data_IF_319515380476
#
_entry.id   IF_319515380476
#
_cell.length_a   1.000
_cell.length_b   1.000
_cell.length_c   1.000
_cell.angle_alpha   90.00
_cell.angle_beta   90.00
_cell.angle_gamma   90.00
#
_symmetry.space_group_name_H-M   'P 1'
#
loop_
_entity.id
_entity.type
_entity.pdbx_description
1 polymer ?
#
# COMPACT_ATOMS: atom_id res chain seq x y z
N UNK A 1 -51.43 57.88 -3.53
CA UNK A 1 -51.05 57.01 -2.40
C UNK A 1 -50.97 55.78 -1.72
N UNK A 2 -49.96 55.06 -2.03
CA UNK A 2 -48.55 54.67 -0.92
C UNK A 2 -49.13 54.25 -0.05
N UNK A 3 -48.66 53.05 0.41
CA UNK A 3 -47.30 52.42 0.37
C UNK A 3 -47.76 51.75 1.84
N UNK A 4 -46.83 50.40 2.27
CA UNK A 4 -45.72 49.77 2.06
C UNK A 4 -46.15 48.02 2.83
N UNK A 5 -45.48 47.13 2.20
CA UNK A 5 -44.03 46.97 3.24
C UNK A 5 -44.59 46.07 4.22
N UNK A 6 -44.21 45.05 4.56
CA UNK A 6 -42.80 43.91 4.37
C UNK A 6 -43.14 42.68 4.30
N UNK A 7 -41.98 42.18 3.57
CA UNK A 7 -41.63 40.28 3.01
C UNK A 7 -40.09 40.29 4.10
N UNK A 8 -39.68 39.55 4.94
CA UNK A 8 -38.71 39.24 5.69
C UNK A 8 -38.93 37.67 4.68
N UNK A 9 -37.29 37.87 4.20
CA UNK A 9 -36.28 36.01 4.21
C UNK A 9 -36.02 35.65 3.34
N UNK A 10 -35.15 36.32 2.56
CA UNK A 10 -34.03 35.93 1.31
C UNK A 10 -32.65 36.21 1.55
N UNK A 11 -31.76 35.50 2.41
CA UNK A 11 -30.42 35.49 2.45
C UNK A 11 -29.84 34.38 2.92
N UNK A 12 -29.93 33.12 2.72
CA UNK A 12 -29.43 31.64 2.99
C UNK A 12 -28.71 31.45 2.44
N UNK A 13 -28.69 32.12 0.92
CA UNK A 13 -28.25 30.97 -0.94
C UNK A 13 -26.89 31.60 -1.07
N UNK A 14 -26.71 32.60 -0.79
CA UNK A 14 -25.39 33.45 -0.63
C UNK A 14 -24.07 32.55 0.03
N UNK A 15 -24.75 32.58 1.36
CA UNK A 15 -23.57 31.49 2.27
C UNK A 15 -22.73 30.40 2.00
N UNK A 16 -23.65 29.52 1.54
CA UNK A 16 -23.10 28.01 1.11
C UNK A 16 -22.65 28.12 -0.21
N UNK A 17 -23.15 29.02 -1.18
CA UNK A 17 -22.46 29.51 -2.48
C UNK A 17 -20.77 29.93 -2.21
N UNK A 18 -20.43 30.55 -0.98
CA UNK A 18 -19.00 31.14 -0.54
C UNK A 18 -18.30 30.01 -0.03
N UNK A 19 -18.56 29.13 0.97
CA UNK A 19 -18.21 28.21 1.68
C UNK A 19 -17.94 26.84 1.01
N UNK A 20 -18.53 27.13 -0.33
CA UNK A 20 -18.42 25.81 -1.43
C UNK A 20 -17.68 25.87 -2.09
N UNK A 21 -17.01 27.45 -2.58
CA UNK A 21 -15.63 27.83 -3.09
C UNK A 21 -14.52 28.40 -2.12
N UNK A 22 -14.84 28.20 -1.16
CA UNK A 22 -13.32 28.21 -0.36
C UNK A 22 -13.40 26.80 -0.08
N UNK A 23 -13.97 25.80 0.40
CA UNK A 23 -13.50 24.49 0.39
C UNK A 23 -13.09 23.94 -0.67
N UNK A 24 -13.60 24.38 -2.14
CA UNK A 24 -12.86 23.94 -3.41
C UNK A 24 -11.49 25.05 -3.61
N UNK A 25 -11.29 26.49 -3.12
CA UNK A 25 -10.49 26.69 -3.32
C UNK A 25 -8.79 26.17 -2.53
N UNK A 26 -9.13 25.56 -1.08
CA UNK A 26 -8.95 24.71 -0.18
C UNK A 26 -8.23 23.54 -0.52
N UNK A 27 -8.75 22.63 -1.46
CA UNK A 27 -8.73 21.36 -1.60
C UNK A 27 -7.83 21.76 -3.17
N UNK A 28 -7.84 22.70 -3.86
CA UNK A 28 -6.40 23.70 -4.73
C UNK A 28 -5.52 23.94 -4.44
N UNK A 29 -5.19 24.41 -3.04
CA UNK A 29 -4.03 24.53 -2.33
C UNK A 29 -3.51 23.67 -1.96
N UNK A 30 -4.32 22.18 -1.24
CA UNK A 30 -3.40 21.28 -0.91
C UNK A 30 -2.94 20.56 -1.57
N UNK A 31 -2.87 20.20 -2.92
CA UNK A 31 -2.12 19.73 -4.02
C UNK A 31 -0.92 20.37 -4.59
N UNK A 32 -0.57 21.81 -4.04
CA UNK A 32 0.37 23.03 -4.09
C UNK A 32 1.43 22.49 -3.29
N UNK A 33 2.43 21.22 -3.43
CA UNK A 33 4.05 21.19 -2.99
C UNK A 33 3.95 22.87 -3.38
N UNK A 34 4.85 23.78 -1.95
CA UNK A 34 5.35 24.58 -1.46
C UNK A 34 6.12 24.49 -3.06
N UNK A 35 6.47 25.35 -3.93
CA UNK A 35 7.14 25.74 -5.05
C UNK A 35 8.61 26.81 -4.52
N UNK A 36 9.01 25.68 -3.42
CA UNK A 36 10.66 25.28 -3.73
C UNK A 36 11.09 24.73 -4.71
N UNK A 37 11.13 24.80 -5.94
CA UNK A 37 11.92 25.07 -7.05
C UNK A 37 13.22 24.15 -7.05
N UNK A 38 13.09 22.63 -7.22
CA UNK A 38 14.37 22.16 -7.35
C UNK A 38 14.77 23.39 -8.57
N UNK A 39 15.32 24.11 -8.73
CA UNK A 39 16.03 24.62 -9.75
C UNK A 39 17.46 23.64 -9.76
N UNK A 40 17.66 22.81 -10.51
CA UNK A 40 18.47 22.33 -11.06
C UNK A 40 19.68 23.12 -11.72
N UNK A 41 20.84 23.55 -10.60
CA UNK A 41 21.31 24.31 -11.30
C UNK A 41 22.85 23.14 -11.84
N UNK A 42 23.19 23.70 -12.85
CA UNK A 42 24.03 22.98 -14.10
C UNK A 42 25.48 22.66 -13.02
N UNK A 43 25.61 23.52 -12.02
CA UNK A 43 27.31 22.86 -11.84
C UNK A 43 27.20 22.02 -10.80
N UNK A 44 25.69 20.94 -10.78
CA UNK A 44 26.24 20.24 -9.91
C UNK A 44 25.73 18.78 -10.82
N UNK A 45 26.31 18.31 -11.44
CA UNK A 45 25.72 17.11 -12.15
C UNK A 45 24.99 15.88 -11.21
N UNK A 46 23.61 15.84 -10.69
CA UNK A 46 22.99 14.78 -10.18
C UNK A 46 23.14 13.09 -10.26
N UNK A 47 23.71 12.72 -11.75
CA UNK A 47 24.56 11.70 -11.74
C UNK A 47 25.11 10.97 -11.55
N UNK A 48 26.64 11.78 -10.88
CA UNK A 48 27.59 11.63 -10.31
C UNK A 48 26.94 11.39 -9.04
N UNK A 49 26.35 12.41 -8.18
CA UNK A 49 26.05 12.24 -7.30
C UNK A 49 24.79 10.49 -6.21
N UNK A 50 24.88 10.31 -7.41
CA UNK A 50 23.88 8.85 -7.73
C UNK A 50 25.24 7.77 -7.80
N UNK A 51 26.27 7.74 -8.30
CA UNK A 51 27.08 6.99 -8.51
C UNK A 51 28.14 6.99 -7.08
N UNK A 52 28.53 8.39 -6.53
CA UNK A 52 29.06 8.30 -5.59
C UNK A 52 28.53 7.25 -4.57
N UNK A 53 27.16 7.20 -4.21
CA UNK A 53 26.27 6.98 -3.14
C UNK A 53 26.38 5.47 -3.56
N UNK A 54 26.08 5.19 -4.57
CA UNK A 54 26.30 3.72 -4.88
C UNK A 54 27.64 3.08 -4.70
N UNK A 55 28.61 3.55 -4.88
CA UNK A 55 29.93 3.24 -4.73
C UNK A 55 29.78 3.40 -2.86
N UNK A 56 29.36 3.86 -2.24
CA UNK A 56 29.27 4.51 -0.58
C UNK A 56 28.43 3.37 -0.15
N UNK A 57 27.71 2.28 -0.79
CA UNK A 57 26.71 1.73 -0.13
C UNK A 57 27.42 0.13 -0.65
N UNK A 58 28.02 0.33 -1.63
CA UNK A 58 28.38 -0.95 -2.14
C UNK A 58 29.50 -1.29 -1.19
N UNK A 59 30.61 -0.58 -0.75
CA UNK A 59 31.74 -0.43 0.07
C UNK A 59 30.86 -1.11 1.63
N UNK A 60 30.01 -0.33 2.11
CA UNK A 60 29.39 -0.38 2.99
C UNK A 60 28.75 -1.91 3.55
N UNK A 61 28.30 -2.62 2.39
CA UNK A 61 27.08 -3.47 2.47
C UNK A 61 27.78 -4.89 2.63
N UNK A 62 28.86 -5.25 2.67
CA UNK A 62 29.47 -6.54 3.23
C UNK A 62 29.74 -6.46 4.90
N UNK A 63 29.41 -5.26 5.36
CA UNK A 63 29.56 -5.50 6.62
C UNK A 63 28.33 -5.76 7.29
N UNK A 64 27.42 -4.57 6.47
CA UNK A 64 26.02 -4.81 6.82
C UNK A 64 24.90 -4.55 5.94
N UNK A 65 24.61 -5.46 5.32
CA UNK A 65 23.84 -6.33 4.22
C UNK A 65 22.41 -5.53 4.21
N UNK A 66 21.66 -5.48 5.56
CA UNK A 66 20.54 -5.23 5.70
C UNK A 66 19.92 -3.39 5.70
N UNK A 67 21.59 -2.85 6.62
CA UNK A 67 21.37 -1.47 6.17
C UNK A 67 21.71 -0.94 5.22
N UNK A 68 22.67 -1.94 3.50
CA UNK A 68 23.29 -1.34 2.66
C UNK A 68 21.58 -1.56 1.83
N UNK A 69 21.35 -2.32 2.15
CA UNK A 69 19.35 -3.35 1.40
C UNK A 69 18.71 -1.82 1.21
N UNK A 70 18.89 -0.99 2.55
CA UNK A 70 18.00 -0.20 2.79
C UNK A 70 18.37 1.60 2.34
N UNK A 71 19.73 1.34 2.09
CA UNK A 71 19.97 2.43 1.65
C UNK A 71 20.23 2.26 0.18
N UNK A 72 19.99 1.38 -0.74
CA UNK A 72 19.75 1.34 -1.80
C UNK A 72 18.58 1.89 -2.09
N UNK A 73 17.58 1.36 -1.17
CA UNK A 73 16.30 1.44 -1.50
C UNK A 73 16.30 3.01 -1.48
N UNK A 74 16.52 3.52 -0.18
CA UNK A 74 16.18 4.91 -0.75
C UNK A 74 17.12 5.82 -1.41
N UNK A 75 18.24 5.75 -2.03
CA UNK A 75 18.72 5.94 -3.20
C UNK A 75 17.57 5.86 -4.31
N UNK A 76 16.87 4.59 -4.33
CA UNK A 76 16.24 4.39 -5.80
C UNK A 76 14.63 5.32 -5.89
N UNK A 77 14.83 5.46 -4.18
CA UNK A 77 13.43 6.37 -4.10
C UNK A 77 13.47 7.95 -4.58
N UNK A 78 14.88 8.16 -3.88
CA UNK A 78 15.51 9.59 -4.47
C UNK A 78 15.56 9.55 -5.85
N UNK A 79 16.03 9.11 -6.87
CA UNK A 79 16.10 8.80 -7.90
C UNK A 79 15.20 8.94 -8.81
N UNK A 80 13.35 8.09 -8.52
CA UNK A 80 12.03 8.48 -8.94
C UNK A 80 11.99 10.03 -8.91
N UNK A 81 12.18 10.45 -7.53
CA UNK A 81 11.58 11.76 -7.07
C UNK A 81 12.22 12.65 -8.32
N UNK A 82 12.88 12.51 -8.50
CA UNK A 82 13.85 13.46 -9.32
C UNK A 82 13.29 13.11 -10.61
N UNK A 83 13.58 11.98 -11.40
CA UNK A 83 13.08 11.96 -12.41
C UNK A 83 11.24 12.14 -12.60
N UNK A 84 10.61 11.98 -11.18
CA UNK A 84 8.93 12.54 -11.42
C UNK A 84 9.18 14.02 -11.34
N UNK A 85 10.16 15.03 -10.93
CA UNK A 85 10.21 16.45 -10.79
C UNK A 85 10.53 16.77 -12.17
N UNK A 86 11.71 15.99 -12.97
CA UNK A 86 12.37 16.37 -14.33
C UNK A 86 10.73 16.32 -15.17
N UNK A 87 10.29 15.45 -15.20
CA UNK A 87 8.97 15.28 -16.25
C UNK A 87 7.61 15.81 -15.77
N UNK A 88 8.24 16.40 -14.71
CA UNK A 88 6.68 17.79 -14.36
C UNK A 88 7.31 19.13 -14.95
N UNK A 89 8.84 19.25 -15.06
CA UNK A 89 9.54 20.84 -15.41
C UNK A 89 9.55 20.86 -16.62
N UNK A 90 9.38 19.71 -17.75
CA UNK A 90 9.13 19.55 -19.00
C UNK A 90 10.99 18.95 -18.88
N UNK A 91 12.10 18.65 -18.45
CA UNK A 91 13.57 18.29 -18.23
C UNK A 91 13.45 16.86 -19.12
N UNK A 92 14.38 16.95 -20.13
CA UNK A 92 14.73 15.34 -21.03
C UNK A 92 15.58 14.75 -20.15
N UNK A 93 15.99 15.24 -18.73
CA UNK A 93 16.28 14.07 -18.20
C UNK A 93 15.29 13.34 -17.06
N UNK A 94 14.31 13.50 -17.24
CA UNK A 94 13.68 12.56 -16.45
C UNK A 94 13.36 10.67 -16.43
N UNK A 95 13.82 10.59 -17.91
CA UNK A 95 13.99 9.00 -18.08
C UNK A 95 15.51 8.42 -17.75
N UNK A 96 16.58 9.42 -17.78
CA UNK A 96 17.75 9.07 -17.17
C UNK A 96 17.42 8.47 -15.54
N UNK A 97 16.89 9.57 -14.76
CA UNK A 97 16.50 9.34 -13.38
C UNK A 97 15.91 7.96 -13.16
N UNK A 98 14.75 8.12 -14.24
CA UNK A 98 14.22 6.29 -13.45
C UNK A 98 14.73 5.34 -14.11
N UNK A 99 15.76 5.71 -15.26
CA UNK A 99 17.28 4.45 -14.86
C UNK A 99 17.77 4.44 -13.82
N UNK A 100 18.20 5.04 -13.29
CA UNK A 100 18.84 4.98 -12.50
C UNK A 100 18.09 4.30 -10.99
N UNK A 101 17.22 4.97 -10.86
CA UNK A 101 16.22 4.30 -9.92
C UNK A 101 16.12 2.95 -9.85
N UNK A 102 15.48 2.15 -10.90
CA UNK A 102 15.66 1.55 -11.76
C UNK A 102 17.19 -0.17 -11.46
N UNK A 103 18.16 0.44 -12.45
CA UNK A 103 19.35 0.15 -11.40
C UNK A 103 19.88 -0.09 -9.95
N UNK A 104 19.34 1.10 -9.02
CA UNK A 104 19.89 1.08 -7.68
C UNK A 104 18.69 -0.27 -7.00
N UNK A 105 17.94 -0.01 -7.55
CA UNK A 105 16.23 -1.14 -6.58
C UNK A 105 16.98 -2.84 -7.29
N UNK A 106 17.25 -2.78 -8.54
CA UNK A 106 17.91 -4.01 -8.74
C UNK A 106 19.28 -4.41 -8.15
N UNK A 107 20.26 -3.30 -7.50
CA UNK A 107 20.98 -3.58 -6.61
C UNK A 107 20.94 -3.86 -5.62
N UNK A 108 19.89 -3.45 -4.91
CA UNK A 108 19.06 -3.76 -3.79
C UNK A 108 18.39 -5.52 -3.47
N UNK A 109 18.15 -5.70 -5.12
CA UNK A 109 18.02 -7.03 -5.03
C UNK A 109 18.80 -8.42 -5.32
N UNK A 110 19.73 -7.59 -5.98
CA UNK A 110 21.42 -8.94 -5.88
C UNK A 110 21.26 -8.80 -4.26
N UNK A 111 21.35 -7.73 -3.50
CA UNK A 111 22.17 -7.59 -2.03
C UNK A 111 21.46 -8.58 -1.24
N UNK A 112 19.69 -8.30 -1.49
CA UNK A 112 18.72 -9.87 -0.59
C UNK A 112 19.04 -11.12 -1.11
N UNK A 113 19.71 -11.61 -2.50
CA UNK A 113 19.78 -12.96 -2.74
C UNK A 113 21.01 -13.29 -1.85
N UNK A 114 22.19 -12.63 -2.52
CA UNK A 114 23.78 -12.89 -2.00
C UNK A 114 23.59 -13.00 -0.66
N UNK A 115 23.35 -11.88 0.17
CA UNK A 115 23.48 -11.64 1.43
C UNK A 115 23.05 -11.67 2.71
N UNK A 116 21.25 -11.81 2.53
CA UNK A 116 20.19 -11.59 3.56
C UNK A 116 20.02 -12.39 3.81
N UNK A 117 20.67 -13.35 4.48
CA UNK A 117 20.32 -14.80 4.93
C UNK A 117 19.13 -14.39 6.60
N UNK A 118 19.21 -13.77 7.40
CA UNK A 118 18.46 -13.99 8.35
C UNK A 118 17.05 -13.77 8.20
N UNK A 119 16.42 -14.58 8.82
CA UNK A 119 14.79 -15.12 8.62
C UNK A 119 14.28 -13.51 9.41
N UNK A 120 14.47 -12.71 9.92
CA UNK A 120 13.69 -11.43 10.62
C UNK A 120 14.18 -10.25 9.55
N UNK A 121 15.75 -10.27 9.31
CA UNK A 121 16.45 -9.26 8.36
C UNK A 121 15.71 -9.47 6.79
N UNK A 122 15.41 -10.53 6.34
CA UNK A 122 14.11 -10.81 5.24
C UNK A 122 13.09 -10.47 5.22
N UNK A 123 12.27 -10.33 6.70
CA UNK A 123 11.22 -9.62 6.56
C UNK A 123 11.48 -8.28 6.15
N UNK A 124 12.18 -7.75 7.33
CA UNK A 124 12.36 -6.09 7.57
C UNK A 124 12.91 -5.82 6.11
N UNK A 125 13.38 -5.98 4.49
CA UNK A 125 13.98 -5.85 3.92
C UNK A 125 12.50 -5.66 2.86
N UNK A 126 12.20 -6.98 2.82
CA UNK A 126 10.43 -7.06 2.39
C UNK A 126 9.87 -6.21 2.18
N UNK A 127 9.40 -5.47 3.84
CA UNK A 127 8.53 -4.57 3.69
C UNK A 127 9.27 -3.35 3.38
N UNK A 128 10.48 -2.77 3.74
CA UNK A 128 11.13 -2.20 2.71
C UNK A 128 10.73 -1.85 1.17
N UNK A 129 11.09 -2.80 1.09
CA UNK A 129 11.25 -3.38 -0.58
C UNK A 129 9.59 -2.53 -1.06
N UNK A 130 8.46 -3.24 -0.36
CA UNK A 130 7.21 -3.10 -0.68
C UNK A 130 6.74 -1.69 -0.23
N UNK A 131 7.11 -0.95 0.79
CA UNK A 131 7.06 0.61 0.89
C UNK A 131 7.87 1.47 -0.32
N UNK A 132 8.83 1.15 -0.66
CA UNK A 132 9.38 1.53 -1.31
C UNK A 132 8.84 1.72 -2.92
N UNK A 133 8.68 0.23 -3.65
CA UNK A 133 7.78 0.09 -4.63
C UNK A 133 6.62 0.65 -4.81
N UNK A 134 5.77 0.73 -3.82
CA UNK A 134 4.59 1.59 -3.36
C UNK A 134 4.80 3.18 -3.46
N UNK A 135 6.10 3.72 -3.29
CA UNK A 135 6.26 5.34 -3.43
C UNK A 135 6.60 5.42 -4.75
N UNK A 136 7.63 4.54 -5.70
CA UNK A 136 7.79 4.93 -7.29
C UNK A 136 6.69 4.97 -7.77
N UNK A 137 7.18 6.11 -8.96
CA UNK A 137 6.30 6.46 -9.71
C UNK A 137 6.55 6.33 -11.29
N UNK A 138 7.88 6.81 -11.59
CA UNK A 138 7.98 6.84 -12.71
C UNK A 138 8.78 5.35 -13.59
N UNK A 139 8.86 4.10 -12.77
CA UNK A 139 8.77 3.13 -13.67
C UNK A 139 7.52 2.98 -14.69
N UNK A 140 8.43 2.40 -15.73
CA UNK A 140 7.42 1.82 -16.81
C UNK A 140 6.89 0.46 -16.41
N UNK A 141 6.05 0.22 -16.86
CA UNK A 141 5.08 -0.93 -16.47
C UNK A 141 5.88 -2.13 -16.26
N UNK A 142 6.42 -2.64 -17.48
CA UNK A 142 6.85 -3.90 -17.22
C UNK A 142 8.41 -3.98 -16.44
N UNK A 143 9.20 -2.80 -16.17
CA UNK A 143 9.73 -2.76 -15.14
C UNK A 143 9.43 -2.79 -13.75
N UNK A 144 8.20 -2.09 -13.37
CA UNK A 144 7.72 -2.31 -11.99
C UNK A 144 7.11 -3.79 -11.95
N UNK A 145 6.22 -4.16 -13.25
CA UNK A 145 5.85 -5.90 -13.37
C UNK A 145 6.79 -6.85 -12.55
N UNK A 146 8.00 -6.74 -13.18
CA UNK A 146 9.13 -7.31 -12.95
C UNK A 146 9.59 -7.72 -11.20
N UNK A 147 9.88 -6.13 -10.82
CA UNK A 147 10.50 -5.55 -9.30
C UNK A 147 9.23 -6.25 -8.69
N UNK A 148 7.95 -6.14 -8.30
CA UNK A 148 6.96 -6.28 -7.83
C UNK A 148 6.54 -7.91 -7.80
N UNK A 149 6.85 -8.55 -9.14
CA UNK A 149 6.75 -10.11 -8.98
C UNK A 149 8.01 -10.43 -8.46
N UNK A 150 9.02 -10.10 -8.28
CA UNK A 150 10.23 -10.63 -7.65
C UNK A 150 10.28 -10.50 -6.34
N UNK A 151 9.62 -9.29 -6.15
CA UNK A 151 9.46 -8.79 -4.11
C UNK A 151 8.36 -10.02 -3.68
N UNK A 152 7.22 -10.45 -4.56
CA UNK A 152 5.89 -11.10 -4.08
C UNK A 152 6.79 -12.72 -4.22
N UNK A 153 7.98 -13.17 -4.88
CA UNK A 153 8.50 -14.62 -4.77
C UNK A 153 9.39 -14.67 -3.45
N UNK A 154 9.99 -13.33 -3.28
CA UNK A 154 11.02 -13.25 -2.16
C UNK A 154 9.85 -13.69 -1.06
N UNK A 155 8.82 -12.78 -0.51
CA UNK A 155 7.95 -13.00 0.47
C UNK A 155 7.33 -14.63 0.16
N UNK A 156 7.39 -14.97 -1.15
CA UNK A 156 6.55 -16.51 -1.14
C UNK A 156 7.69 -17.67 -0.62
N UNK A 157 8.90 -17.42 -0.73
CA UNK A 157 10.45 -18.11 -0.41
C UNK A 157 10.95 -18.45 1.00
N UNK A 158 10.05 -17.46 2.33
CA UNK A 158 10.51 -17.34 3.71
C UNK A 158 10.16 -19.01 4.00
N UNK A 159 11.10 -18.95 5.15
CA UNK A 159 11.26 -20.23 5.51
C UNK A 159 10.10 -20.49 6.69
N UNK A 160 9.55 -19.55 7.72
CA UNK A 160 8.91 -19.84 8.12
C UNK A 160 7.36 -19.25 7.81
N UNK A 161 6.37 -20.17 7.73
CA UNK A 161 4.87 -20.27 6.93
C UNK A 161 3.92 -18.91 7.64
N UNK A 162 4.07 -18.67 8.99
CA UNK A 162 3.46 -17.18 9.63
C UNK A 162 3.96 -15.87 8.67
N UNK A 163 5.32 -15.82 8.44
CA UNK A 163 6.07 -15.02 8.07
C UNK A 163 5.82 -15.03 6.54
N UNK A 164 5.72 -16.31 5.83
CA UNK A 164 5.62 -16.16 4.70
C UNK A 164 3.90 -15.46 4.19
N UNK A 165 3.37 -15.61 5.06
CA UNK A 165 1.40 -15.69 5.06
C UNK A 165 1.25 -14.28 4.70
N UNK A 166 2.30 -13.51 6.12
CA UNK A 166 1.84 -12.17 6.35
C UNK A 166 2.67 -11.46 4.98
N UNK A 167 3.76 -11.63 4.74
CA UNK A 167 4.79 -11.07 3.31
C UNK A 167 3.55 -11.25 2.36
N UNK A 168 2.97 -12.60 1.87
CA UNK A 168 2.59 -12.42 0.87
C UNK A 168 1.10 -11.68 0.81
N UNK A 169 0.93 -11.55 2.08
CA UNK A 169 -0.94 -10.82 2.03
C UNK A 169 0.01 -9.06 2.01
N UNK A 170 1.32 -8.90 2.49
CA UNK A 170 1.34 -7.58 2.07
C UNK A 170 2.11 -7.60 0.90
N UNK A 171 2.31 -8.04 0.15
CA UNK A 171 3.00 -8.03 -1.20
C UNK A 171 1.56 -7.74 -2.11
N UNK A 172 0.29 -7.96 -1.91
CA UNK A 172 -1.25 -7.56 -2.92
C UNK A 172 -1.47 -6.08 -3.02
N UNK A 173 -0.63 -5.36 -2.14
CA UNK A 173 -0.71 -4.01 -2.34
C UNK A 173 0.14 -3.59 -3.73
N UNK A 174 1.32 -4.51 -4.17
CA UNK A 174 2.11 -4.04 -5.28
C UNK A 174 1.43 -4.49 -6.34
N UNK A 175 0.06 -5.51 -6.66
CA UNK A 175 -0.41 -5.49 -7.19
C UNK A 175 -1.74 -4.56 -7.76
N UNK A 176 -1.80 -3.58 -6.55
CA UNK A 176 -2.92 -2.86 -6.57
C UNK A 176 -2.92 -1.03 -6.26
N UNK A 177 -2.75 -0.70 -7.28
CA UNK A 177 -1.77 0.97 -7.35
C UNK A 177 -3.01 1.65 -7.01
N UNK A 178 -4.26 1.80 -7.57
CA UNK A 178 -5.21 2.60 -7.46
C UNK A 178 -6.43 1.96 -8.15
N UNK A 179 -7.73 2.56 -7.59
CA UNK A 179 -8.74 1.85 -8.60
C UNK A 179 -9.23 2.53 -9.58
N UNK A 180 -9.97 1.66 -10.38
CA UNK A 180 -10.44 2.52 -12.07
C UNK A 180 -10.97 3.71 -11.74
N UNK A 181 -10.18 4.24 -12.98
CA UNK A 181 -10.00 6.03 -12.58
C UNK A 181 -9.13 6.67 -12.35
N UNK A 182 -8.36 6.30 -11.39
CA UNK A 182 -6.80 6.69 -10.69
C UNK A 182 -5.90 6.59 -12.04
N UNK A 183 -5.26 7.77 -12.05
CA UNK A 183 -3.64 7.83 -13.00
C UNK A 183 -2.67 6.51 -12.80
N UNK A 184 -2.96 6.19 -11.58
CA UNK A 184 -1.85 5.13 -10.77
C UNK A 184 -2.57 3.41 -11.48
N UNK A 185 -3.86 3.50 -11.33
CA UNK A 185 -4.47 2.23 -11.54
C UNK A 185 -3.88 1.04 -12.75
N UNK A 186 -3.21 2.50 -13.92
CA UNK A 186 -2.47 1.70 -14.94
C UNK A 186 -1.26 0.48 -14.77
N UNK A 187 -1.06 0.84 -13.54
CA UNK A 187 -0.21 -0.28 -12.77
C UNK A 187 -0.53 -1.65 -12.22
N UNK A 188 -2.08 -1.28 -12.16
CA UNK A 188 -3.09 -2.49 -11.27
C UNK A 188 -2.80 -4.16 -12.06
N UNK A 189 -3.24 -4.69 -11.06
CA UNK A 189 -3.51 -6.35 -11.79
C UNK A 189 -4.53 -7.44 -10.85
N UNK A 190 -5.92 -6.79 -10.63
CA UNK A 190 -6.66 -6.95 -9.57
C UNK A 190 -6.60 -8.68 -9.74
N UNK A 191 -6.72 -9.15 -10.02
CA UNK A 191 -6.28 -10.84 -10.27
C UNK A 191 -5.44 -11.34 -9.57
N UNK A 192 -3.80 -10.63 -9.65
CA UNK A 192 -2.79 -11.06 -8.64
C UNK A 192 -3.12 -10.51 -7.36
N UNK A 193 -3.83 -9.70 -6.82
CA UNK A 193 -4.53 -9.18 -5.88
C UNK A 193 -5.43 -10.93 -5.02
N UNK A 194 -6.10 -11.03 -5.56
CA UNK A 194 -7.14 -12.53 -5.43
C UNK A 194 -6.11 -13.41 -4.97
N UNK A 195 -4.90 -13.74 -6.11
CA UNK A 195 -4.07 -14.96 -5.97
C UNK A 195 -3.40 -14.89 -5.10
N UNK A 196 -2.88 -13.89 -4.44
CA UNK A 196 -2.05 -13.78 -3.57
C UNK A 196 -3.28 -13.55 -1.82
N UNK A 197 -3.80 -13.70 -1.78
CA UNK A 197 -4.85 -13.13 -0.81
C UNK A 197 -5.31 -14.94 -0.72
N UNK A 198 -5.71 -15.52 -1.87
CA UNK A 198 -6.09 -16.87 -1.78
C UNK A 198 -4.77 -17.97 -1.43
N UNK A 199 -3.63 -17.73 -1.89
CA UNK A 199 -2.35 -18.06 -1.36
C UNK A 199 -1.93 -17.96 -0.13
N UNK A 200 -2.29 -16.90 0.79
CA UNK A 200 -1.95 -16.11 1.81
C UNK A 200 -3.19 -17.21 2.61
N UNK A 201 -4.57 -17.23 2.55
CA UNK A 201 -5.51 -18.45 2.92
C UNK A 201 -4.79 -19.86 3.37
N UNK A 202 -4.39 -20.36 2.19
CA UNK A 202 -3.95 -21.49 2.33
C UNK A 202 -2.55 -21.72 3.57
N UNK A 203 -2.02 -21.18 3.18
CA UNK A 203 -1.19 -20.82 3.89
C UNK A 203 -1.14 -20.49 5.69
N UNK A 204 -2.41 -19.65 5.90
CA UNK A 204 -2.70 -19.40 7.17
C UNK A 204 -3.58 -20.67 7.78
N UNK A 205 -4.63 -21.50 6.51
CA UNK A 205 -5.06 -22.58 7.16
C UNK A 205 -3.88 -23.69 7.69
N UNK A 206 -3.25 -23.65 6.87
CA UNK A 206 -1.87 -24.73 7.31
C UNK A 206 -1.04 -23.99 8.90
N UNK A 207 -1.06 -23.10 9.17
CA UNK A 207 -0.49 -22.29 10.23
C UNK A 207 -1.80 -22.98 11.53
N UNK A 208 -2.88 -22.47 11.38
CA UNK A 208 -3.99 -22.70 12.22
C UNK A 208 -3.96 -23.98 12.43
N UNK A 209 -3.67 -24.72 11.77
CA UNK A 209 -3.68 -26.44 12.22
C UNK A 209 -2.65 -26.98 12.89
N UNK A 210 -1.54 -25.99 13.01
CA UNK A 210 -0.36 -26.22 13.75
C UNK A 210 -0.50 -26.11 14.95
N UNK A 211 -0.88 -24.60 15.41
CA UNK A 211 -1.43 -23.64 16.09
C UNK A 211 -2.65 -22.50 16.14
N UNK A 212 -3.82 -22.87 17.03
CA UNK A 212 -4.87 -21.73 17.01
C UNK A 212 -4.57 -20.45 17.30
N UNK A 213 -3.38 -20.34 18.15
CA UNK A 213 -2.58 -18.46 17.95
C UNK A 213 -2.96 -18.25 16.81
N UNK A 214 -2.84 -19.18 15.78
CA UNK A 214 -2.54 -18.50 14.30
C UNK A 214 -3.68 -17.53 13.73
N UNK A 215 -4.94 -18.17 14.55
CA UNK A 215 -6.20 -17.13 13.63
C UNK A 215 -5.74 -15.75 13.41
N UNK A 216 -4.69 -15.07 14.03
CA UNK A 216 -4.57 -14.10 13.39
C UNK A 216 -4.13 -13.28 11.93
N UNK A 217 -3.50 -14.37 11.41
CA UNK A 217 -3.67 -14.24 10.16
C UNK A 217 -4.50 -14.50 9.48
N UNK A 218 -5.86 -14.70 9.54
CA UNK A 218 -6.78 -14.77 8.66
C UNK A 218 -7.40 -13.34 8.68
N UNK A 219 -7.42 -12.81 10.17
CA UNK A 219 -8.05 -11.91 10.52
C UNK A 219 -7.16 -10.41 10.16
N UNK A 220 -6.18 -11.08 9.76
CA UNK A 220 -5.39 -9.85 8.80
C UNK A 220 -5.44 -9.94 7.45
N UNK A 221 -5.55 -11.38 7.07
CA UNK A 221 -6.20 -11.44 5.69
C UNK A 221 -7.53 -10.91 5.36
N UNK A 222 -8.77 -10.71 6.06
CA UNK A 222 -10.28 -10.16 6.26
C UNK A 222 -9.88 -8.68 5.98
N UNK A 223 -8.98 -8.07 6.77
CA UNK A 223 -8.85 -6.67 6.81
C UNK A 223 -8.49 -6.43 5.26
N UNK A 224 -7.46 -6.90 4.45
CA UNK A 224 -6.93 -6.60 3.49
C UNK A 224 -8.07 -7.09 2.32
N UNK A 225 -9.17 -7.93 2.66
CA UNK A 225 -10.35 -8.04 1.76
C UNK A 225 -11.26 -7.03 1.68
N UNK A 226 -11.33 -6.08 3.05
CA UNK A 226 -12.08 -5.31 3.06
C UNK A 226 -11.82 -4.06 2.95
N UNK A 227 -10.34 -3.70 3.05
CA UNK A 227 -9.41 -2.88 1.93
C UNK A 227 -9.28 -2.81 0.15
N UNK A 228 -9.20 -4.06 0.07
CA UNK A 228 -9.56 -3.97 -1.67
C UNK A 228 -11.15 -3.83 -2.16
N UNK A 229 -11.94 -4.50 -1.32
CA UNK A 229 -13.79 -4.64 -1.83
C UNK A 229 -13.79 -3.03 -1.93
N UNK A 230 -12.83 -2.08 -0.60
CA UNK A 230 -13.66 -0.33 -0.35
C UNK A 230 -12.77 0.10 -1.50
N UNK A 231 -12.25 -0.04 -1.85
CA UNK A 231 -11.74 0.67 -3.17
C UNK A 231 -11.75 0.56 -4.65
N UNK A 232 -12.76 -0.80 -4.43
CA UNK A 232 -13.92 -1.16 -5.97
C UNK A 232 -12.76 -2.34 -6.97
N UNK A 233 -12.02 -3.36 -5.77
CA UNK A 233 -11.62 -4.09 -7.30
C UNK A 233 -11.95 -5.08 -7.34
N UNK A 234 -12.55 -4.91 -8.78
CA UNK A 234 -13.52 -5.52 -9.32
C UNK A 234 -13.13 -7.12 -9.13
N UNK A 235 -12.28 -7.81 -9.02
CA UNK A 235 -12.44 -9.54 -8.46
C UNK A 235 -12.68 -9.38 -6.76
N UNK A 236 -12.61 -8.41 -6.37
CA UNK A 236 -13.14 -8.77 -4.63
C UNK A 236 -14.40 -8.82 -4.47
N UNK A 237 -15.04 -9.73 -3.95
CA UNK A 237 -16.50 -10.00 -3.77
C UNK A 237 -17.13 -9.89 -2.56
N UNK A 238 -18.17 -9.54 -1.84
CA UNK A 238 -19.10 -9.38 -1.03
C UNK A 238 -19.12 -10.99 0.08
N UNK A 239 -19.28 -11.89 -0.98
CA UNK A 239 -18.78 -13.32 -1.04
C UNK A 239 -17.20 -13.45 -0.18
N UNK A 240 -16.30 -13.16 -0.48
CA UNK A 240 -15.34 -13.48 -0.41
C UNK A 240 -15.49 -13.34 1.24
N UNK A 241 -15.26 -11.89 1.54
CA UNK A 241 -16.08 -11.30 2.48
C UNK A 241 -16.38 -11.72 4.02
N UNK A 242 -17.34 -12.50 3.59
CA UNK A 242 -18.68 -12.84 4.10
C UNK A 242 -18.48 -14.31 4.78
N UNK A 243 -17.55 -15.15 3.64
CA UNK A 243 -17.34 -16.06 3.66
C UNK A 243 -15.94 -16.50 4.44
N UNK A 244 -15.02 -15.51 4.82
CA UNK A 244 -14.00 -15.04 5.84
C UNK A 244 -14.17 -15.06 7.27
N UNK A 245 -15.54 -14.27 7.24
CA UNK A 245 -15.95 -13.83 8.27
C UNK A 245 -16.09 -15.17 8.92
N UNK A 246 -17.45 -16.04 8.14
CA UNK A 246 -17.85 -17.32 8.87
C UNK A 246 -16.50 -17.97 9.29
N UNK A 247 -15.64 -18.40 8.83
CA UNK A 247 -14.78 -18.89 8.75
C UNK A 247 -13.85 -18.67 9.82
N UNK A 248 -13.76 -16.82 10.17
CA UNK A 248 -12.79 -16.89 11.27
C UNK A 248 -13.67 -16.80 13.26
N UNK A 249 -15.52 -16.50 12.57
CA UNK A 249 -16.04 -17.07 13.34
C UNK A 249 -16.05 -18.80 13.92
N UNK A 250 -15.58 -19.48 13.23
CA UNK A 250 -15.94 -21.01 13.71
C UNK A 250 -14.46 -21.13 13.97
N UNK A 251 -13.80 -20.81 13.89
CA UNK A 251 -12.24 -21.49 14.70
C UNK A 251 -12.02 -20.27 16.00
N UNK A 252 -12.54 -19.23 15.97
CA UNK A 252 -12.67 -18.28 17.45
C UNK A 252 -13.89 -19.27 17.94
N UNK A 253 -14.69 -20.06 17.79
CA UNK A 253 -15.73 -20.42 18.23
C UNK A 253 -14.88 -22.19 18.92
N UNK A 254 -13.87 -23.30 18.50
CA UNK A 254 -13.65 -24.08 18.70
C UNK A 254 -12.28 -23.54 19.93
N UNK A 255 -11.79 -22.40 19.79
CA UNK A 255 -10.47 -22.05 20.44
C UNK A 255 -10.81 -21.93 22.30
N UNK A 256 -12.50 -21.93 22.16
CA UNK A 256 -12.56 -21.74 23.95
C UNK A 256 -12.11 -20.31 24.64
N UNK A 257 -12.68 -20.67 25.71
CA UNK A 257 -12.44 -19.27 26.66
C UNK A 257 -10.95 -18.87 27.20
N UNK A 258 -10.47 -20.06 27.35
CA UNK A 258 -9.19 -20.27 28.24
C UNK A 258 -7.88 -19.83 27.00
N UNK A 259 -8.21 -18.41 26.55
CA UNK A 259 -7.50 -18.12 24.99
C UNK A 259 -6.27 -17.16 25.60
N UNK A 260 -5.45 -17.42 24.88
CA UNK A 260 -3.92 -17.12 25.13
C UNK A 260 -4.05 -15.57 24.37
N UNK A 261 -3.12 -14.80 25.07
CA UNK A 261 -3.09 -13.39 24.49
C UNK A 261 -2.98 -13.18 23.16
N UNK A 262 -2.53 -13.73 22.17
CA UNK A 262 -2.39 -14.11 20.56
C UNK A 262 -4.19 -14.24 20.62
N UNK A 263 -4.37 -14.94 21.00
CA UNK A 263 -6.09 -15.14 20.57
C UNK A 263 -7.01 -14.03 20.91
N UNK A 264 -6.96 -13.36 22.41
CA UNK A 264 -7.25 -12.29 22.87
C UNK A 264 -6.95 -11.46 21.51
N UNK A 265 -6.26 -10.97 21.31
CA UNK A 265 -5.51 -9.67 20.19
C UNK A 265 -6.69 -10.16 19.05
N UNK A 266 -6.33 -11.42 18.02
CA UNK A 266 -7.11 -11.27 17.10
C UNK A 266 -8.23 -11.53 17.35
N UNK A 267 -9.02 -11.64 18.02
CA UNK A 267 -10.71 -11.54 18.97
C UNK A 267 -10.73 -10.09 18.84
N UNK A 268 -10.06 -9.04 19.48
CA UNK A 268 -10.03 -7.94 19.48
C UNK A 268 -9.98 -7.17 17.78
N UNK A 269 -9.21 -7.31 17.56
CA UNK A 269 -8.59 -7.21 16.34
C UNK A 269 -9.80 -7.45 15.06
N UNK A 270 -10.16 -8.40 15.25
CA UNK A 270 -11.76 -9.52 14.41
C UNK A 270 -13.02 -8.27 14.67
N UNK A 271 -13.19 -8.29 15.81
CA UNK A 271 -14.19 -7.39 16.35
C UNK A 271 -14.03 -6.44 16.13
N UNK A 272 -12.92 -5.24 15.45
CA UNK A 272 -12.75 -3.95 15.40
C UNK A 272 -13.00 -3.78 13.63
N UNK A 273 -12.62 -5.03 12.79
CA UNK A 273 -12.75 -5.05 11.44
C UNK A 273 -14.69 -5.27 11.37
N UNK A 274 -15.06 -6.25 12.03
CA UNK A 274 -16.92 -6.26 11.76
C UNK A 274 -17.35 -5.02 12.40
N UNK A 275 -17.29 -4.61 12.84
CA UNK A 275 -17.89 -3.03 13.50
C UNK A 275 -17.46 -2.21 12.80
N UNK A 276 -15.89 -1.95 11.62
CA UNK A 276 -15.63 -1.14 10.53
C UNK A 276 -17.08 -1.57 9.54
N UNK A 277 -16.58 -2.91 9.13
CA UNK A 277 -18.08 -3.38 8.26
C UNK A 277 -19.27 -2.77 8.41
N UNK A 278 -20.10 -2.80 9.56
CA UNK A 278 -21.22 -2.17 9.89
C UNK A 278 -20.89 -0.57 9.99
N UNK A 279 -20.13 0.01 10.54
CA UNK A 279 -20.06 1.58 9.83
C UNK A 279 -20.46 1.94 8.26
N UNK A 280 -19.85 1.38 7.66
CA UNK A 280 -19.32 1.02 6.45
C UNK A 280 -21.52 0.85 5.42
N UNK A 281 -21.91 0.16 6.33
CA UNK A 281 -23.01 0.08 5.69
C UNK A 281 -24.24 0.81 6.21
N UNK A 282 -23.80 1.62 7.12
CA UNK A 282 -24.76 3.04 7.31
C UNK A 282 -23.74 4.41 6.69
N UNK A 283 -23.05 4.57 6.34
CA UNK A 283 -22.33 5.48 5.45
C UNK A 283 -22.98 5.76 4.22
N UNK A 284 -23.42 6.50 4.01
CA UNK A 284 -23.84 7.15 2.65
C UNK A 284 -23.36 6.75 1.38
N UNK A 285 -22.32 6.67 1.19
CA UNK A 285 -21.53 6.40 0.04
C UNK A 285 -20.87 5.73 0.15
N UNK A 286 -21.52 4.52 0.78
CA UNK A 286 -20.52 2.89 1.01
C UNK A 286 -21.51 1.70 0.90
N UNK A 287 -22.91 2.15 1.82
CA UNK A 287 -23.81 1.60 2.10
C UNK A 287 -24.16 0.38 1.31
N UNK A 288 -25.00 0.93 -0.04
CA UNK A 288 -25.34 0.05 -0.83
C UNK A 288 -24.90 -0.80 -1.09
N UNK A 289 -23.26 -0.86 -0.99
CA UNK A 289 -22.25 -2.18 -1.75
C UNK A 289 -21.56 -2.44 -0.50
N UNK A 290 -21.58 -2.13 0.48
CA UNK A 290 -21.66 -2.88 1.61
C UNK A 290 -22.36 -3.90 2.52
N UNK A 291 -24.09 -3.44 1.92
CA UNK A 291 -25.13 -4.37 2.37
C UNK A 291 -25.00 -6.05 2.32
N UNK A 292 -24.65 -5.73 1.01
CA UNK A 292 -24.44 -7.68 0.84
C UNK A 292 -23.70 -8.79 1.76
N UNK A 293 -22.26 -7.99 2.12
CA UNK A 293 -21.74 -8.37 3.67
C UNK A 293 -22.57 -8.87 4.47
N UNK A 294 -22.13 -10.48 4.77
CA UNK A 294 -22.87 -10.76 6.52
C UNK A 294 -21.65 -10.85 7.15
N UNK A 295 -22.37 -10.47 8.52
CA UNK A 295 -20.88 -10.40 9.42
C UNK A 295 -21.61 -11.29 10.36
#
# INVERSE_FOLDING_TARGET
KGGGGEEEGDGNEGENDKLEKEEEEQAKKEDEVPDGLLTFSKDINCRKVYVFLQQTVAALSPGNPELGLKLYLQIANSADRCALAASRSGSKEGPEFSAVAYEIMAQAFLLYEDDVSDSKAQQRTIVAMVGTLLACRTFERDDYEALITKTAQYAAKLLKKTDQCKMVTLCSHLFFTGAEGDPSAVRSHPQRVLECLQRALKIADACSMASPANVQLFVDILDHYVFYYERKNPVITDKFISGLVALIQEHMGNIGFDSSAAVAEARAHFSQVIRYIKQKKIDSDTAEWFAPIVC
#
